data_IF_738184916172
#
_entry.id   IF_738184916172
#
_cell.length_a   1.000
_cell.length_b   1.000
_cell.length_c   1.000
_cell.angle_alpha   90.00
_cell.angle_beta   90.00
_cell.angle_gamma   90.00
#
_symmetry.space_group_name_H-M   'P 1'
#
loop_
_entity.id
_entity.type
_entity.pdbx_description
1 polymer ?
#
# COMPACT_ATOMS: atom_id res chain seq x y z
N UNK A 1 2.72 19.95 6.51
CA UNK A 1 1.51 19.43 5.98
C UNK A 1 1.98 17.79 7.02
N UNK A 2 0.71 17.28 7.52
CA UNK A 2 1.02 15.79 8.44
C UNK A 2 1.22 14.71 7.16
N UNK A 3 0.32 14.65 6.20
CA UNK A 3 0.72 13.71 5.38
C UNK A 3 1.97 13.31 4.75
N UNK A 4 2.65 14.68 4.51
CA UNK A 4 4.15 14.74 4.05
C UNK A 4 4.73 14.52 4.99
N UNK A 5 5.07 14.75 6.17
CA UNK A 5 6.00 14.00 7.01
C UNK A 5 5.52 12.64 7.32
N UNK A 6 4.25 11.86 7.40
CA UNK A 6 3.85 10.67 7.22
C UNK A 6 4.48 9.59 6.38
N UNK A 7 4.68 10.45 4.99
CA UNK A 7 5.10 9.90 4.02
C UNK A 7 6.76 9.59 4.13
N UNK A 8 7.55 11.11 4.90
CA UNK A 8 8.49 10.79 4.78
C UNK A 8 9.01 9.32 5.68
N UNK A 9 8.56 9.75 6.98
CA UNK A 9 9.10 8.16 8.01
C UNK A 9 8.37 7.16 7.61
N UNK A 10 7.49 6.94 6.70
CA UNK A 10 6.97 5.73 6.06
C UNK A 10 8.11 5.41 5.01
N UNK A 11 8.39 6.30 4.48
CA UNK A 11 9.60 6.28 2.98
C UNK A 11 11.17 5.67 3.77
N UNK A 12 11.21 6.64 5.02
CA UNK A 12 12.32 6.38 5.54
C UNK A 12 12.95 4.97 6.27
N UNK A 13 11.86 4.45 6.83
CA UNK A 13 11.25 3.26 7.48
C UNK A 13 11.60 2.41 6.61
N UNK A 14 10.76 2.50 5.54
CA UNK A 14 10.96 1.22 3.55
C UNK A 14 12.05 1.51 3.40
N UNK A 15 13.20 2.37 2.87
CA UNK A 15 14.39 2.22 2.70
C UNK A 15 15.40 1.82 3.38
N UNK A 16 15.56 2.09 4.44
CA UNK A 16 16.19 1.49 5.69
C UNK A 16 16.19 -0.31 5.63
N UNK A 17 15.31 -0.60 5.97
CA UNK A 17 14.69 -2.19 5.68
C UNK A 17 15.04 -2.65 4.00
N UNK A 18 14.86 -1.90 3.48
CA UNK A 18 15.14 -2.43 1.84
C UNK A 18 16.82 -2.13 1.94
N UNK A 19 17.53 -1.02 2.13
CA UNK A 19 19.26 -1.15 2.11
C UNK A 19 19.50 -2.48 3.17
N UNK A 20 18.89 -2.82 4.04
CA UNK A 20 19.79 -3.75 4.73
C UNK A 20 19.08 -5.24 4.05
N UNK A 21 18.00 -5.48 3.39
CA UNK A 21 17.90 -6.58 2.61
C UNK A 21 18.70 -6.73 1.38
N UNK A 22 18.73 -5.61 0.87
CA UNK A 22 19.48 -5.67 -0.66
C UNK A 22 21.38 -5.93 -0.26
N UNK A 23 21.78 -5.62 0.86
CA UNK A 23 23.22 -5.74 1.18
C UNK A 23 23.43 -6.57 2.03
N UNK A 24 22.61 -7.22 2.59
CA UNK A 24 22.26 -8.56 3.36
C UNK A 24 22.13 -10.17 2.98
N UNK A 25 22.39 -10.94 2.18
CA UNK A 25 22.08 -11.91 1.66
C UNK A 25 20.82 -12.53 3.55
N UNK A 26 21.91 -12.82 3.96
CA UNK A 26 20.95 -13.76 4.79
C UNK A 26 19.77 -12.50 5.79
N UNK A 27 19.84 -11.64 5.25
CA UNK A 27 18.41 -10.56 5.45
C UNK A 27 17.25 -11.59 4.77
N UNK A 28 16.83 -12.53 5.22
CA UNK A 28 14.71 -12.73 4.41
C UNK A 28 14.04 -11.65 4.21
N UNK A 29 13.65 -11.36 3.26
CA UNK A 29 12.53 -10.26 2.96
C UNK A 29 11.28 -10.88 3.56
N UNK A 30 11.48 -11.42 4.63
CA UNK A 30 10.10 -11.97 5.12
C UNK A 30 9.17 -11.12 6.60
N UNK A 31 8.39 -10.80 5.70
CA UNK A 31 7.64 -9.69 6.62
C UNK A 31 7.36 -9.78 8.20
N UNK A 32 7.32 -11.01 8.82
CA UNK A 32 7.26 -11.15 10.10
C UNK A 32 9.20 -10.85 11.00
N UNK A 33 9.53 -10.88 10.36
CA UNK A 33 11.29 -11.09 10.80
C UNK A 33 11.88 -9.47 10.73
N UNK A 34 11.04 -8.66 9.82
CA UNK A 34 11.34 -7.66 8.98
C UNK A 34 10.77 -6.60 10.47
N UNK A 35 9.22 -7.08 10.72
CA UNK A 35 8.67 -6.42 11.75
C UNK A 35 9.89 -6.59 13.42
N UNK A 36 9.98 -7.41 13.27
CA UNK A 36 10.93 -8.47 14.58
C UNK A 36 12.36 -7.16 15.04
N UNK A 37 12.96 -7.05 13.87
CA UNK A 37 14.51 -6.50 13.59
C UNK A 37 13.84 -5.21 13.93
N UNK A 38 13.36 -4.71 12.97
CA UNK A 38 12.87 -3.15 12.95
C UNK A 38 11.74 -2.84 14.14
N UNK A 39 11.45 -3.02 15.13
CA UNK A 39 10.91 -2.55 15.91
C UNK A 39 11.06 -1.33 16.76
N UNK A 40 12.10 -1.38 17.01
CA UNK A 40 12.95 -0.18 17.62
C UNK A 40 13.34 0.76 16.31
N UNK A 41 13.33 0.93 15.89
CA UNK A 41 13.46 2.20 14.63
C UNK A 41 12.83 3.23 14.87
N UNK A 42 13.45 4.47 14.98
CA UNK A 42 12.87 5.96 15.87
C UNK A 42 11.97 6.48 14.78
N UNK A 43 11.65 6.01 13.18
CA UNK A 43 10.71 6.62 12.47
C UNK A 43 9.08 6.09 13.19
N UNK A 44 9.32 4.65 14.39
CA UNK A 44 8.03 4.15 14.34
C UNK A 44 7.48 4.94 15.29
N UNK A 45 8.03 6.04 15.89
CA UNK A 45 7.34 6.40 16.96
C UNK A 45 6.13 7.60 16.42
N UNK A 46 6.90 8.08 14.98
CA UNK A 46 6.16 9.11 14.41
C UNK A 46 4.87 8.11 13.61
N UNK A 47 4.93 6.93 13.56
CA UNK A 47 3.92 5.90 12.26
C UNK A 47 2.71 5.25 13.55
N UNK A 48 1.78 5.27 13.11
CA UNK A 48 0.66 4.19 13.59
C UNK A 48 1.22 2.98 12.87
N UNK A 49 0.65 2.08 14.05
CA UNK A 49 1.26 0.41 13.71
C UNK A 49 0.97 0.08 12.50
N UNK A 50 -0.69 0.63 11.68
CA UNK A 50 -0.82 -0.05 10.48
C UNK A 50 -0.07 0.90 10.01
N UNK A 51 0.32 1.41 9.59
CA UNK A 51 1.24 2.02 8.34
C UNK A 51 2.65 1.81 8.29
N UNK A 52 3.01 1.64 9.67
CA UNK A 52 4.60 0.53 9.35
C UNK A 52 4.48 -0.80 9.26
N UNK A 53 3.25 -1.67 9.28
CA UNK A 53 2.99 -2.63 9.00
C UNK A 53 2.44 -2.80 8.10
N UNK A 54 1.98 -2.46 7.37
CA UNK A 54 1.68 -2.15 5.45
C UNK A 54 2.93 -1.78 4.44
N UNK A 55 4.01 -0.87 5.43
CA UNK A 55 5.30 -0.40 4.29
C UNK A 55 5.81 -1.65 4.72
N UNK A 56 5.87 -2.38 5.47
CA UNK A 56 6.82 -3.53 5.38
C UNK A 56 6.24 -4.73 4.86
N UNK A 57 4.65 -4.88 4.97
CA UNK A 57 4.36 -6.30 3.79
C UNK A 57 4.48 -5.70 2.51
N UNK A 58 4.47 -4.28 2.07
CA UNK A 58 4.44 -3.90 1.08
C UNK A 58 6.21 -4.16 0.52
N UNK A 59 7.37 -4.15 0.70
CA UNK A 59 8.55 -4.24 0.84
C UNK A 59 8.69 -5.58 0.71
N UNK A 60 8.08 -6.55 1.44
CA UNK A 60 8.29 -7.87 1.19
C UNK A 60 7.93 -8.18 0.55
N UNK A 61 6.57 -8.39 0.13
CA UNK A 61 5.76 -8.61 -1.33
C UNK A 61 6.57 -8.23 -2.52
N UNK A 62 7.32 -6.72 -2.38
CA UNK A 62 7.94 -6.44 -3.55
C UNK A 62 9.18 -7.00 -3.88
N UNK A 63 9.99 -7.51 -2.87
CA UNK A 63 11.13 -8.82 -2.81
C UNK A 63 10.51 -10.16 -3.32
N UNK A 64 8.70 -10.60 -2.52
CA UNK A 64 8.42 -11.96 -3.11
C UNK A 64 8.46 -11.96 -4.64
N UNK A 65 7.80 -11.07 -5.37
CA UNK A 65 7.55 -10.77 -6.40
C UNK A 65 8.97 -10.27 -7.36
N UNK A 66 9.61 -9.90 -6.85
CA UNK A 66 11.20 -9.86 -7.44
C UNK A 66 12.09 -11.31 -7.41
N UNK A 67 11.85 -11.80 -6.83
CA UNK A 67 12.66 -13.32 -6.67
C UNK A 67 11.79 -14.22 -7.80
N UNK A 68 10.15 -13.89 -7.38
CA UNK A 68 9.51 -14.95 -9.01
C UNK A 68 9.80 -14.72 -10.11
N UNK A 69 9.87 -13.29 -10.39
CA UNK A 69 10.40 -12.88 -11.63
C UNK A 69 11.70 -12.79 -11.92
N UNK A 70 12.41 -13.18 -11.05
CA UNK A 70 13.69 -13.28 -11.54
C UNK A 70 13.80 -14.87 -11.94
N UNK A 71 13.00 -15.96 -11.15
CA UNK A 71 13.00 -16.86 -11.38
C UNK A 71 12.83 -17.90 -13.05
N UNK A 72 11.28 -17.11 -13.48
CA UNK A 72 10.40 -16.84 -14.05
C UNK A 72 11.73 -16.69 -15.76
N UNK A 73 12.37 -15.54 -15.48
CA UNK A 73 13.41 -14.82 -16.22
C UNK A 73 14.40 -15.56 -16.43
N UNK A 74 15.09 -16.31 -15.68
CA UNK A 74 15.86 -17.53 -16.08
C UNK A 74 15.60 -18.22 -16.95
N UNK A 75 13.96 -18.59 -16.88
CA UNK A 75 13.76 -19.88 -17.76
C UNK A 75 13.32 -19.43 -18.70
N UNK A 76 12.37 -18.19 -18.95
CA UNK A 76 11.35 -17.63 -19.94
C UNK A 76 12.31 -16.34 -20.46
N UNK A 77 13.46 -15.86 -20.98
CA UNK A 77 14.06 -14.72 -20.86
C UNK A 77 13.16 -13.68 -21.91
N UNK A 78 13.11 -14.65 -23.21
CA UNK A 78 12.37 -14.04 -24.22
C UNK A 78 10.84 -12.92 -23.59
N UNK A 79 10.39 -13.06 -22.64
CA UNK A 79 8.86 -13.19 -22.26
C UNK A 79 9.51 -11.57 -20.88
N UNK A 80 10.47 -10.89 -21.16
CA UNK A 80 11.15 -9.41 -20.86
C UNK A 80 11.66 -8.67 -21.33
N UNK A 81 11.36 -7.53 -21.53
CA UNK A 81 12.41 -6.59 -21.79
C UNK A 81 13.84 -6.47 -21.38
N UNK A 82 14.25 -6.97 -20.52
CA UNK A 82 15.82 -7.07 -19.49
C UNK A 82 15.25 -7.55 -18.54
N UNK A 83 16.35 -7.98 -17.56
CA UNK A 83 16.61 -8.58 -16.57
C UNK A 83 15.90 -8.38 -15.47
N UNK A 84 14.71 -8.92 -14.50
CA UNK A 84 14.01 -8.21 -13.41
C UNK A 84 15.22 -7.43 -12.29
N UNK A 85 14.69 -6.09 -11.67
CA UNK A 85 15.46 -5.29 -11.15
C UNK A 85 15.14 -5.60 -9.76
N UNK A 86 15.94 -5.30 -8.41
CA UNK A 86 15.36 -5.36 -7.40
C UNK A 86 14.61 -4.47 -6.77
N UNK A 87 13.70 -4.50 -5.79
CA UNK A 87 12.78 -3.14 -5.40
C UNK A 87 13.32 -1.61 -5.12
N UNK A 88 13.02 -0.71 -5.56
CA UNK A 88 13.71 0.44 -6.25
C UNK A 88 13.50 0.84 -4.16
N UNK A 89 14.30 2.29 -4.22
CA UNK A 89 13.93 3.15 -2.97
C UNK A 89 12.47 4.23 -2.84
N UNK A 90 12.55 4.68 -1.83
CA UNK A 90 11.64 5.55 -1.69
C UNK A 90 11.55 7.00 -1.75
N UNK A 91 11.51 7.96 -3.10
CA UNK A 91 11.82 9.28 -2.45
C UNK A 91 10.57 9.89 -2.08
N UNK A 92 10.74 11.36 -1.65
CA UNK A 92 9.49 11.94 -0.86
C UNK A 92 9.44 12.72 -1.85
N UNK A 93 10.16 13.02 -3.57
CA UNK A 93 9.39 13.99 -4.00
C UNK A 93 8.95 13.16 -5.51
N UNK A 94 9.20 11.71 -5.53
CA UNK A 94 9.20 11.08 -6.67
C UNK A 94 8.04 10.08 -6.33
N UNK A 95 8.29 9.32 -5.38
CA UNK A 95 8.00 8.10 -5.43
C UNK A 95 7.91 7.56 -3.35
N UNK A 96 6.92 8.62 -2.93
CA UNK A 96 7.19 8.35 -1.43
C UNK A 96 6.24 6.66 -1.29
N UNK A 97 6.24 6.59 -0.43
CA UNK A 97 4.98 5.27 -0.06
C UNK A 97 3.95 6.09 0.43
N UNK A 98 3.11 4.72 -0.01
CA UNK A 98 1.65 5.19 0.24
C UNK A 98 1.54 4.99 2.06
N UNK A 99 0.48 5.79 2.48
CA UNK A 99 0.08 5.51 3.88
C UNK A 99 -1.25 5.17 3.78
N UNK A 100 -1.32 4.10 4.51
CA UNK A 100 -2.09 3.15 4.45
C UNK A 100 -2.69 2.72 5.88
N UNK A 101 -4.12 2.77 6.27
CA UNK A 101 -4.73 2.77 7.35
C UNK A 101 -6.12 1.81 6.89
N UNK A 102 -5.89 0.44 7.81
CA UNK A 102 -6.91 -0.53 8.05
C UNK A 102 -8.05 0.08 8.55
N UNK A 103 -9.03 -1.05 8.26
CA UNK A 103 -10.32 -0.76 8.85
C UNK A 103 -10.68 -0.43 10.57
N UNK A 104 -9.22 -1.02 11.14
CA UNK A 104 -8.82 -0.51 12.86
C UNK A 104 -8.23 0.55 12.79
N UNK A 105 -7.87 1.32 11.95
CA UNK A 105 -7.61 2.43 12.22
C UNK A 105 -8.00 3.83 11.53
N UNK A 106 -9.48 3.59 11.20
CA UNK A 106 -10.46 4.30 10.27
C UNK A 106 -11.39 4.39 11.08
N UNK A 107 -12.33 5.86 11.27
CA UNK A 107 -13.49 5.64 11.74
C UNK A 107 -14.12 6.72 11.33
N UNK A 108 -15.56 6.50 11.01
CA UNK A 108 -16.33 7.32 10.77
C UNK A 108 -17.36 8.17 11.67
N UNK A 109 -17.63 9.17 11.54
CA UNK A 109 -18.85 10.16 12.48
C UNK A 109 -18.75 11.20 12.08
N UNK A 110 -20.12 11.77 12.00
CA UNK A 110 -20.66 13.06 11.53
C UNK A 110 -20.15 13.86 10.23
N UNK A 111 -20.20 12.41 9.16
CA UNK A 111 -19.53 12.77 7.81
C UNK A 111 -18.26 13.07 7.79
N UNK A 112 -17.23 12.78 9.13
CA UNK A 112 -16.05 13.07 8.63
C UNK A 112 -15.44 11.74 8.76
N UNK A 113 -14.30 11.07 7.78
CA UNK A 113 -13.14 10.22 8.14
C UNK A 113 -12.00 10.76 8.92
N UNK A 114 -12.39 10.22 10.00
CA UNK A 114 -11.09 10.10 11.26
C UNK A 114 -9.86 8.72 11.33
N UNK A 115 -9.08 9.11 10.97
CA UNK A 115 -7.63 8.26 10.73
C UNK A 115 -6.84 8.27 11.68
N UNK A 116 -6.26 7.43 12.54
CA UNK A 116 -5.58 7.27 13.67
C UNK A 116 -3.96 7.85 13.46
N UNK A 117 -3.44 8.39 14.31
CA UNK A 117 -2.08 8.83 14.28
C UNK A 117 -1.53 8.42 15.39
N UNK A 118 -0.32 8.52 15.43
CA UNK A 118 0.83 7.84 16.32
C UNK A 118 0.49 9.24 17.09
N UNK A 119 0.72 8.58 18.69
CA UNK A 119 0.48 9.65 19.95
C UNK A 119 2.08 10.77 19.75
N UNK A 120 3.08 11.04 18.97
CA UNK A 120 3.78 11.61 18.19
C UNK A 120 3.49 12.83 17.39
N UNK A 121 3.18 12.28 16.49
CA UNK A 121 2.37 12.53 15.56
C UNK A 121 0.97 13.94 16.19
N UNK A 122 0.71 13.31 17.13
CA UNK A 122 -0.89 13.79 17.72
C UNK A 122 -0.27 15.05 18.58
N UNK A 123 0.68 14.92 19.15
CA UNK A 123 1.23 16.07 20.29
C UNK A 123 2.16 16.94 19.06
N UNK A 124 2.52 16.81 18.51
CA UNK A 124 3.31 17.41 17.13
C UNK A 124 2.59 18.38 16.83
N UNK A 125 1.37 18.41 16.38
CA UNK A 125 0.69 18.78 15.71
C UNK A 125 -1.26 19.22 16.09
N UNK A 126 -0.70 19.00 17.43
CA UNK A 126 -1.88 19.22 18.63
C UNK A 126 -3.40 18.77 17.65
N UNK A 127 -3.25 17.51 17.07
CA UNK A 127 -4.81 17.01 16.75
C UNK A 127 -4.99 15.51 17.32
N UNK A 128 -6.41 15.09 17.51
CA UNK A 128 -6.08 13.73 17.51
C UNK A 128 -6.15 12.59 16.66
N UNK A 129 -6.53 12.90 15.15
CA UNK A 129 -7.22 12.45 14.36
C UNK A 129 -6.31 13.04 12.70
N UNK A 130 -5.94 12.56 11.91
CA UNK A 130 -6.33 12.75 10.24
C UNK A 130 -7.22 13.39 9.87
N UNK A 131 -8.24 14.28 9.56
CA UNK A 131 -9.45 14.64 9.77
C UNK A 131 -10.15 14.51 8.26
N UNK A 132 -10.92 14.22 7.36
CA UNK A 132 -11.36 14.89 6.28
C UNK A 132 -12.62 14.37 5.82
N UNK A 133 -13.41 15.33 5.44
CA UNK A 133 -14.87 16.23 4.99
C UNK A 133 -15.16 15.22 3.82
N UNK A 134 -15.99 14.52 3.90
CA UNK A 134 -16.14 13.66 2.76
C UNK A 134 -17.79 14.33 1.64
N UNK A 135 -17.22 14.93 0.65
CA UNK A 135 -18.19 15.12 -0.23
C UNK A 135 -19.46 14.55 -0.17
N UNK A 136 -20.47 14.98 -0.50
CA UNK A 136 -22.47 14.06 -0.21
C UNK A 136 -22.14 13.04 -1.80
N UNK A 137 -21.60 13.64 -3.05
CA UNK A 137 -21.44 13.11 -4.09
C UNK A 137 -20.65 11.43 -3.87
N UNK A 138 -19.63 12.15 -2.23
CA UNK A 138 -18.94 10.56 -2.71
C UNK A 138 -19.58 9.59 -1.20
N UNK A 139 -20.44 9.85 -0.47
CA UNK A 139 -20.93 9.79 0.54
C UNK A 139 -22.13 8.82 0.00
N UNK A 140 -22.78 9.05 -1.23
CA UNK A 140 -23.62 8.41 -1.75
C UNK A 140 -23.05 7.13 -3.20
N UNK A 141 -21.86 7.08 -3.39
CA UNK A 141 -21.45 6.01 -3.83
C UNK A 141 -20.59 5.03 -3.21
N UNK A 142 -19.85 5.45 -2.06
CA UNK A 142 -19.48 4.15 -1.12
C UNK A 142 -20.06 3.96 0.32
N UNK A 143 -20.32 3.06 0.32
CA UNK A 143 -20.24 2.03 1.31
C UNK A 143 -19.36 2.77 2.67
N UNK A 144 -19.83 3.36 3.59
CA UNK A 144 -18.93 3.83 4.48
C UNK A 144 -17.97 3.05 5.21
N UNK A 145 -19.51 2.41 5.82
CA UNK A 145 -19.27 0.59 6.43
C UNK A 145 -19.45 -0.43 6.06
N UNK A 146 -18.50 -0.72 4.91
CA UNK A 146 -17.74 -1.66 4.71
C UNK A 146 -16.47 -0.94 3.87
N UNK A 147 -15.90 0.02 4.55
CA UNK A 147 -14.53 0.74 4.02
C UNK A 147 -13.58 -0.62 4.92
N UNK A 148 -12.31 -1.23 4.16
CA UNK A 148 -11.48 -1.98 4.89
C UNK A 148 -10.27 -1.28 4.79
N UNK A 149 -10.41 -0.45 3.90
CA UNK A 149 -8.03 0.15 3.79
C UNK A 149 -9.09 1.46 2.83
N UNK A 150 -7.69 2.63 3.62
CA UNK A 150 -7.80 4.01 3.33
C UNK A 150 -6.10 3.87 2.76
N UNK A 151 -5.96 4.62 1.54
CA UNK A 151 -4.76 4.79 0.96
C UNK A 151 -4.38 6.10 0.78
N UNK A 152 -3.17 7.11 1.13
CA UNK A 152 -3.08 8.27 0.63
C UNK A 152 -1.87 8.08 0.05
N UNK A 153 -1.97 8.37 -1.07
CA UNK A 153 -1.14 8.34 -2.29
C UNK A 153 -0.29 9.75 -2.74
N UNK A 154 0.41 9.47 -3.45
CA UNK A 154 1.03 10.90 -4.05
C UNK A 154 1.56 10.40 -5.75
N UNK A 155 0.30 10.86 -6.64
CA UNK A 155 0.72 11.23 -8.08
C UNK A 155 2.04 11.68 -8.65
N UNK A 156 2.83 10.29 -9.37
CA UNK A 156 3.77 10.75 -10.29
C UNK A 156 4.07 11.73 -10.78
N UNK A 157 3.15 12.26 -11.49
CA UNK A 157 3.03 13.76 -12.45
C UNK A 157 2.89 14.98 -11.95
N UNK A 158 1.55 14.74 -11.70
CA UNK A 158 1.05 16.44 -11.16
C UNK A 158 1.48 16.19 -9.28
N UNK A 159 2.21 15.71 -9.17
CA UNK A 159 2.55 15.24 -7.52
C UNK A 159 1.35 15.67 -6.35
N UNK A 160 0.14 15.47 -7.26
CA UNK A 160 -0.72 15.80 -6.32
C UNK A 160 -1.38 14.38 -5.14
N UNK A 161 -2.02 14.89 -3.85
CA UNK A 161 -2.11 13.91 -2.84
C UNK A 161 -3.95 13.67 -3.54
N UNK A 162 -3.67 12.42 -2.95
CA UNK A 162 -5.19 11.58 -3.39
C UNK A 162 -5.53 10.20 -2.57
N UNK A 163 -6.53 10.65 -1.87
CA UNK A 163 -7.16 9.61 -1.35
C UNK A 163 -8.13 8.98 -1.64
N UNK A 164 -7.54 7.37 -1.53
CA UNK A 164 -8.05 6.04 -1.92
C UNK A 164 -9.06 5.07 -0.60
N UNK A 165 -10.36 5.27 -1.16
CA UNK A 165 -10.64 4.40 -0.41
C UNK A 165 -11.54 2.85 -1.01
N UNK A 166 -10.81 1.78 -0.20
CA UNK A 166 -11.02 0.94 -0.63
C UNK A 166 -12.41 0.29 0.55
N UNK A 167 -13.13 -0.57 -0.37
CA UNK A 167 -14.33 -0.73 0.67
C UNK A 167 -15.02 -2.00 0.24
N UNK A 168 -15.34 -2.84 0.68
CA UNK A 168 -16.14 -4.19 0.01
C UNK A 168 -17.84 -4.18 -0.32
N UNK A 169 -17.89 -4.68 -1.77
CA UNK A 169 -19.13 -4.36 -2.91
C UNK A 169 -19.44 -5.53 -2.35
N UNK A 170 -20.84 -6.25 -2.28
CA UNK A 170 -21.74 -6.87 -1.71
C UNK A 170 -21.79 -7.41 -3.13
N UNK A 171 -21.52 -8.82 -3.22
CA UNK A 171 -21.80 -9.89 -4.56
C UNK A 171 -23.48 -9.56 -5.29
N UNK A 172 -23.48 -9.02 -6.45
CA UNK A 172 -24.71 -9.09 -7.03
C UNK A 172 -25.42 -10.44 -7.11
N UNK A 173 -26.63 -10.34 -6.77
CA UNK A 173 -26.97 -11.56 -6.69
C UNK A 173 -27.43 -12.57 -8.48
N UNK A 174 -26.82 -13.95 -8.04
CA UNK A 174 -26.52 -14.39 -9.35
C UNK A 174 -27.64 -13.99 -10.14
N UNK A 175 -27.61 -14.19 -11.50
CA UNK A 175 -28.72 -13.89 -12.66
C UNK A 175 -29.21 -15.61 -12.28
N UNK A 176 -30.50 -16.23 -12.27
CA UNK A 176 -31.13 -17.25 -12.54
C UNK A 176 -31.30 -17.95 -13.65
N UNK A 177 -30.41 -17.42 -14.89
CA UNK A 177 -30.62 -17.25 -16.45
C UNK A 177 -29.41 -18.45 -16.67
N UNK A 178 -30.07 -19.44 -17.01
CA UNK A 178 -28.67 -21.07 -17.74
C UNK A 178 -28.05 -19.92 -18.67
N UNK A 179 -27.34 -19.21 -18.88
CA UNK A 179 -26.94 -18.53 -19.00
C UNK A 179 -25.11 -19.23 -19.28
N UNK A 180 -24.53 -20.52 -20.09
CA UNK A 180 -23.64 -21.10 -19.99
C UNK A 180 -22.58 -20.13 -20.89
N UNK A 181 -21.28 -19.53 -20.87
CA UNK A 181 -20.34 -18.98 -21.47
C UNK A 181 -19.35 -19.71 -21.05
N UNK A 182 -18.98 -20.38 -22.58
CA UNK A 182 -17.25 -21.23 -22.36
C UNK A 182 -16.38 -20.07 -22.81
N UNK A 183 -15.25 -19.75 -22.49
CA UNK A 183 -14.07 -18.57 -22.73
C UNK A 183 -13.47 -19.55 -23.68
N UNK A 184 -12.86 -19.81 -24.77
CA UNK A 184 -11.75 -19.97 -25.25
C UNK A 184 -11.07 -19.12 -25.60
N UNK A 185 -9.55 -19.29 -25.81
CA UNK A 185 -8.38 -18.15 -26.13
C UNK A 185 -7.97 -18.85 -26.74
N UNK A 186 -8.08 -19.08 -27.85
CA UNK A 186 -7.45 -19.60 -29.24
C UNK A 186 -6.46 -18.35 -29.48
N UNK A 187 -4.92 -18.57 -30.00
CA UNK A 187 -3.65 -18.07 -30.42
C UNK A 187 -3.95 -18.12 -31.62
N UNK A 188 -4.74 -17.37 -32.62
CA UNK A 188 -4.74 -17.13 -33.41
C UNK A 188 -3.03 -17.02 -34.30
N UNK A 189 -2.72 -18.18 -34.65
CA UNK A 189 -1.35 -18.45 -35.32
C UNK A 189 -1.30 -17.65 -36.82
N UNK A 190 -0.67 -16.52 -36.69
CA UNK A 190 -0.88 -15.70 -38.39
C UNK A 190 0.25 -16.99 -38.90
N UNK A 191 -0.01 -17.73 -39.98
CA UNK A 191 0.85 -18.01 -40.79
C UNK A 191 1.21 -17.20 -42.00
#
# INVERSE_FOLDING_TARGET
MIIRELAWHCSKLYNTVNYKVKNNKEQKPVYTQLEKQFKNNWHNEYLHYHNRQQALKQLAQDWKSFFASLKDYKKNPQKYKGQPGPPNFKHLNSNPCEIIFTNLAIRIRDNKLLLSLSKKIQSKYNVKALNFELPEAVQSIVDLDAVQQIKIKQDHISKKWYLLIIYKVKEAKESKKSNMMAVDNETAGYQ
#
